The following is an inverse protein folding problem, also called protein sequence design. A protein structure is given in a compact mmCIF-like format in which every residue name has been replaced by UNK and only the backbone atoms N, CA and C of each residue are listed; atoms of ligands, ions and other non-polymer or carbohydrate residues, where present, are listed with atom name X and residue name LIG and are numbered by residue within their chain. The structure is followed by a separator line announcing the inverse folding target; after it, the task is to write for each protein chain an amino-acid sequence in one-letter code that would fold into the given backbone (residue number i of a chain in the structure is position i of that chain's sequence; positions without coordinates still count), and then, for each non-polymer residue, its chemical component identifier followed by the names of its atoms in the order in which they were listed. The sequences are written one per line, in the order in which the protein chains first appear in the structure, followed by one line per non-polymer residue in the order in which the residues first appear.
data_IF_414836063207
#
_entry.id   IF_414836063207
#
_cell.length_a   1.000
_cell.length_b   1.000
_cell.length_c   1.000
_cell.angle_alpha   90.00
_cell.angle_beta   90.00
_cell.angle_gamma   90.00
#
_symmetry.space_group_name_H-M   'P 1'
#
loop_
_entity.id
_entity.type
_entity.pdbx_description
1 polymer ?
#
# COMPACT_ATOMS: atom_id res chain seq x y z
N UNK A 1 8.82 24.40 14.25
CA UNK A 1 8.70 23.14 13.29
C UNK A 1 8.82 23.51 11.80
N UNK A 2 9.08 22.61 10.68
CA UNK A 2 8.72 23.06 9.50
C UNK A 2 7.29 22.41 9.08
N UNK A 3 7.38 23.35 8.11
CA UNK A 3 5.87 23.24 7.68
C UNK A 3 5.92 22.20 7.07
N UNK A 4 4.61 21.33 7.37
CA UNK A 4 4.09 19.92 6.53
C UNK A 4 3.58 20.50 4.97
N UNK A 5 4.65 19.68 4.50
CA UNK A 5 4.62 19.77 2.82
C UNK A 5 4.26 18.57 1.86
N UNK A 6 3.34 18.46 1.28
CA UNK A 6 2.86 17.13 0.19
C UNK A 6 3.51 17.29 -1.76
N UNK A 7 2.93 16.70 -2.00
CA UNK A 7 3.53 17.12 -4.09
C UNK A 7 2.10 16.76 -4.26
N UNK A 8 1.28 17.66 -4.45
CA UNK A 8 -0.02 17.49 -5.49
C UNK A 8 0.07 17.59 -6.65
N UNK A 9 0.13 16.54 -7.04
CA UNK A 9 0.01 15.84 -9.30
C UNK A 9 -1.00 17.11 -9.42
N UNK A 10 -2.25 17.87 -8.98
CA UNK A 10 -2.85 18.51 -9.77
C UNK A 10 -1.79 19.94 -10.07
N UNK A 11 -1.05 20.26 -9.32
CA UNK A 11 -0.50 21.92 -9.24
C UNK A 11 1.29 21.08 -9.63
N UNK A 12 1.36 20.10 -9.36
CA UNK A 12 2.86 19.24 -10.21
C UNK A 12 3.39 20.09 -9.39
N UNK A 13 3.91 20.16 -7.72
CA UNK A 13 4.87 20.74 -6.79
C UNK A 13 4.76 20.58 -5.54
N UNK A 14 5.35 20.14 -5.00
CA UNK A 14 5.20 20.24 -3.12
C UNK A 14 4.89 21.72 -2.67
N UNK A 15 3.79 21.22 -1.88
CA UNK A 15 2.95 22.57 -1.43
C UNK A 15 2.68 22.56 0.09
N UNK A 16 2.66 23.11 1.11
CA UNK A 16 2.48 23.60 2.01
C UNK A 16 0.71 23.08 2.52
N UNK A 17 0.08 21.89 3.43
CA UNK A 17 -0.71 21.41 3.50
C UNK A 17 -1.59 22.29 4.43
N UNK A 18 -2.77 22.62 4.15
CA UNK A 18 -3.66 23.27 5.02
C UNK A 18 -4.61 22.64 5.14
N UNK A 19 -5.19 22.57 6.37
CA UNK A 19 -6.22 21.27 6.26
C UNK A 19 -7.67 22.19 5.95
N UNK A 20 -8.83 22.07 5.56
CA UNK A 20 -9.77 22.11 5.47
C UNK A 20 -10.76 22.59 6.99
N UNK A 21 -10.49 21.65 7.68
CA UNK A 21 -10.44 21.70 9.28
C UNK A 21 -9.44 21.83 10.19
N UNK A 22 -9.06 22.75 11.13
CA UNK A 22 -8.42 22.78 12.06
C UNK A 22 -7.87 21.50 12.59
N UNK A 23 -6.55 20.77 12.78
CA UNK A 23 -6.76 19.50 13.58
C UNK A 23 -7.11 18.03 13.04
N UNK A 24 -7.88 18.22 11.56
CA UNK A 24 -8.85 16.75 11.04
C UNK A 24 -7.79 17.33 9.80
N UNK A 25 -8.00 15.72 9.22
CA UNK A 25 -7.57 14.99 7.91
C UNK A 25 -8.46 14.57 7.50
N UNK A 26 -9.47 14.53 6.16
CA UNK A 26 -10.50 14.18 5.81
C UNK A 26 -10.00 13.39 4.02
N UNK A 27 -9.51 12.31 4.36
CA UNK A 27 -8.95 11.50 3.19
C UNK A 27 -9.64 10.42 3.13
N UNK A 28 -9.83 10.31 1.41
CA UNK A 28 -10.21 9.14 0.96
C UNK A 28 -9.27 8.75 -0.50
N UNK A 29 -8.86 7.43 -0.42
CA UNK A 29 -8.04 6.68 -1.10
C UNK A 29 -9.19 5.04 -2.12
N UNK A 30 -8.82 5.50 -3.53
CA UNK A 30 -9.31 4.31 -4.29
C UNK A 30 -8.68 2.96 -3.73
N UNK A 31 -10.25 1.99 -3.49
CA UNK A 31 -9.70 0.84 -3.53
C UNK A 31 -9.71 -0.27 -4.29
N UNK A 32 -9.85 -1.48 -4.40
CA UNK A 32 -9.11 -2.22 -5.37
C UNK A 32 -11.20 -2.87 -5.75
N UNK A 33 -10.53 -3.59 -7.23
CA UNK A 33 -11.76 -4.09 -7.91
C UNK A 33 -11.78 -5.75 -7.53
N UNK A 34 -12.19 -6.35 -6.52
CA UNK A 34 -12.92 -7.41 -5.93
C UNK A 34 -13.11 -8.42 -6.35
N UNK A 35 -12.46 -9.33 -7.44
CA UNK A 35 -12.96 -9.95 -8.36
C UNK A 35 -11.54 -11.22 -8.69
N UNK A 36 -10.24 -10.86 -7.99
CA UNK A 36 -9.34 -11.11 -7.69
C UNK A 36 -8.16 -11.13 -6.58
N UNK A 37 -7.48 -12.23 -6.49
CA UNK A 37 -5.92 -11.63 -5.46
C UNK A 37 -5.53 -10.38 -5.71
N UNK A 38 -5.03 -9.64 -4.37
CA UNK A 38 -4.14 -8.43 -4.80
C UNK A 38 -3.12 -8.74 -4.73
N UNK A 39 -2.45 -8.16 -5.99
CA UNK A 39 -0.96 -8.04 -6.32
C UNK A 39 -0.22 -6.63 -5.41
N UNK A 40 1.34 -7.48 -5.93
CA UNK A 40 2.62 -6.37 -5.25
C UNK A 40 2.31 -5.11 -5.50
N UNK A 41 1.63 -4.96 -6.83
CA UNK A 41 1.01 -3.35 -7.21
C UNK A 41 0.30 -2.34 -6.25
N UNK A 42 -1.16 -3.32 -5.86
CA UNK A 42 -1.71 -2.77 -4.81
C UNK A 42 -1.15 -2.96 -3.34
N UNK A 43 -0.16 -4.06 -2.64
CA UNK A 43 0.54 -3.69 -1.67
C UNK A 43 1.14 -2.60 -1.56
N UNK A 44 1.89 -2.19 -2.69
CA UNK A 44 2.53 -0.68 -2.80
C UNK A 44 1.28 0.39 -2.57
N UNK A 45 0.10 0.47 -2.45
CA UNK A 45 -1.26 1.21 -2.59
C UNK A 45 -1.02 1.35 -0.83
N UNK A 46 -1.80 0.00 -1.01
CA UNK A 46 -2.09 -0.17 0.90
C UNK A 46 -1.27 0.33 1.94
N UNK A 47 0.28 -0.17 1.42
CA UNK A 47 1.35 -0.21 2.28
C UNK A 47 1.83 1.49 2.51
N UNK A 48 2.03 2.45 1.01
CA UNK A 48 2.02 3.71 1.52
C UNK A 48 1.37 4.98 2.00
N UNK A 49 -0.39 4.35 1.69
CA UNK A 49 -1.51 5.47 2.70
C UNK A 49 -1.00 5.16 4.16
N UNK A 50 -0.75 3.37 4.41
CA UNK A 50 -0.85 3.05 6.00
C UNK A 50 0.23 3.66 6.46
N UNK A 51 1.60 4.08 5.92
CA UNK A 51 2.53 4.50 7.11
C UNK A 51 2.25 6.31 6.83
N UNK A 52 1.83 6.66 5.71
CA UNK A 52 1.30 8.38 5.66
C UNK A 52 0.23 8.54 6.72
N UNK A 53 -0.63 7.62 6.83
CA UNK A 53 -1.46 7.97 7.85
C UNK A 53 -1.24 7.88 9.29
N UNK A 54 -0.06 6.43 9.27
CA UNK A 54 0.42 6.72 11.22
C UNK A 54 1.04 7.61 10.99
N UNK A 55 2.03 8.23 10.26
CA UNK A 55 2.91 9.53 10.31
C UNK A 55 1.75 10.61 10.88
N UNK A 56 0.72 10.60 10.04
CA UNK A 56 -0.07 11.95 10.15
C UNK A 56 -0.65 11.93 12.03
N UNK A 57 -0.80 10.40 12.17
CA UNK A 57 -1.90 10.21 13.73
C UNK A 57 -0.52 10.95 14.57
N UNK A 58 0.53 10.10 14.23
CA UNK A 58 1.47 10.20 15.49
C UNK A 58 2.00 11.66 15.35
N UNK A 59 1.51 12.89 14.81
CA UNK A 59 1.58 14.22 14.59
C UNK A 59 0.28 14.92 15.33
N UNK A 60 -0.70 14.08 16.18
CA UNK A 60 -1.29 14.54 16.43
C UNK A 60 -3.24 14.87 15.83
N UNK A 61 -2.83 14.28 14.36
CA UNK A 61 -3.95 14.57 13.25
C UNK A 61 -5.17 13.77 13.65
N UNK A 62 -6.01 14.38 13.44
CA UNK A 62 -7.49 13.76 13.34
C UNK A 62 -7.68 12.76 11.67
N UNK A 63 -7.15 11.88 11.75
CA UNK A 63 -6.65 11.41 10.03
C UNK A 63 -8.49 10.91 9.62
N UNK A 64 -9.36 10.91 9.74
CA UNK A 64 -10.40 10.07 8.87
C UNK A 64 -10.15 9.42 7.08
N UNK A 65 -10.14 8.53 7.42
CA UNK A 65 -9.47 7.57 6.34
C UNK A 65 -10.28 6.69 5.75
N UNK A 66 -10.99 7.09 4.34
CA UNK A 66 -11.91 6.04 3.93
C UNK A 66 -10.94 5.76 2.49
N UNK A 67 -11.59 4.53 2.50
CA UNK A 67 -11.22 3.30 0.91
C UNK A 67 -12.18 2.61 0.85
N UNK A 68 -12.90 2.95 -0.14
CA UNK A 68 -14.07 1.88 -1.14
C UNK A 68 -13.44 0.54 -1.24
N UNK A 69 -14.29 -0.12 -1.30
CA UNK A 69 -14.49 -1.51 -1.91
C UNK A 69 -15.38 -1.80 -3.44
N UNK A 70 -14.59 -1.88 -5.07
CA UNK A 70 -15.47 -2.05 -5.47
C UNK A 70 -16.32 -3.55 -6.26
N UNK A 71 -17.23 -3.52 -5.31
CA UNK A 71 -17.69 -4.80 -5.31
C UNK A 71 -18.82 -5.31 -6.67
N UNK A 72 -18.59 -4.64 -7.73
CA UNK A 72 -19.70 -4.25 -8.79
C UNK A 72 -18.64 -3.89 -10.45
N UNK A 73 -18.33 -4.93 -11.05
CA UNK A 73 -17.76 -4.25 -12.32
C UNK A 73 -17.85 -5.50 -13.55
N UNK A 74 -17.63 -5.19 -14.20
CA UNK A 74 -17.44 -6.30 -15.73
C UNK A 74 -16.66 -7.17 -15.46
N UNK A 75 -15.09 -6.78 -14.72
CA UNK A 75 -14.58 -7.86 -14.30
C UNK A 75 -15.02 -9.08 -13.18
N UNK A 76 -15.99 -8.32 -12.19
CA UNK A 76 -16.47 -9.03 -11.01
C UNK A 76 -17.62 -10.12 -11.95
N UNK A 77 -18.29 -9.08 -12.82
CA UNK A 77 -19.06 -10.39 -13.50
C UNK A 77 -18.67 -11.40 -14.49
N UNK A 78 -17.67 -11.13 -15.00
CA UNK A 78 -17.05 -12.01 -16.33
C UNK A 78 -16.70 -13.58 -15.22
N UNK A 79 -15.73 -13.04 -14.18
CA UNK A 79 -15.30 -13.66 -13.41
C UNK A 79 -16.44 -14.99 -12.55
N UNK A 80 -17.48 -14.17 -12.26
CA UNK A 80 -18.92 -14.92 -11.12
C UNK A 80 -19.23 -15.72 -12.53
N UNK A 81 -18.96 -15.26 -13.34
CA UNK A 81 -19.87 -15.98 -14.67
C UNK A 81 -18.86 -17.09 -14.56
N UNK A 82 -17.46 -16.96 -14.68
CA UNK A 82 -16.21 -18.35 -15.04
C UNK A 82 -16.25 -19.07 -14.05
N UNK A 83 -17.12 -18.81 -12.58
CA UNK A 83 -16.84 -19.76 -11.47
C UNK A 83 -18.08 -20.16 -11.44
N UNK A 84 -19.20 -19.85 -11.85
CA UNK A 84 -20.55 -20.50 -11.53
C UNK A 84 -21.07 -19.94 -10.31
N UNK A 85 -20.85 -19.07 -9.83
CA UNK A 85 -20.82 -18.62 -8.36
C UNK A 85 -21.83 -17.13 -8.76
N UNK A 86 -22.38 -16.32 -7.43
CA UNK A 86 -23.11 -14.84 -7.57
C UNK A 86 -22.12 -13.97 -7.50
N UNK A 87 -22.17 -13.09 -8.24
CA UNK A 87 -20.96 -11.63 -7.79
C UNK A 87 -21.04 -11.62 -5.91
N UNK A 88 -22.00 -11.68 -5.27
CA UNK A 88 -21.93 -11.25 -3.92
C UNK A 88 -20.97 -12.73 -2.98
N UNK A 89 -20.98 -14.12 -3.52
CA UNK A 89 -20.03 -14.89 -3.11
C UNK A 89 -18.54 -14.51 -3.33
N UNK A 90 -18.50 -14.39 -5.04
CA UNK A 90 -17.24 -13.81 -5.57
C UNK A 90 -16.62 -12.80 -4.34
N UNK A 91 -17.07 -11.88 -4.26
CA UNK A 91 -16.82 -10.21 -3.57
C UNK A 91 -16.05 -10.61 -2.33
N UNK A 92 -17.52 -11.57 -1.66
CA UNK A 92 -17.07 -11.43 0.04
C UNK A 92 -15.67 -12.56 -0.06
N UNK A 93 -15.28 -13.37 -0.67
CA UNK A 93 -14.01 -14.19 -0.75
C UNK A 93 -12.92 -13.29 -1.28
N UNK A 94 -12.97 -12.57 -1.62
CA UNK A 94 -11.96 -11.21 -2.07
C UNK A 94 -11.68 -10.58 -1.34
N UNK A 95 -12.74 -9.77 -0.71
CA UNK A 95 -12.71 -8.84 0.08
C UNK A 95 -11.91 -9.55 1.61
N UNK A 96 -12.43 -10.70 1.96
CA UNK A 96 -11.62 -11.06 3.25
C UNK A 96 -10.24 -11.75 2.61
N UNK A 97 -10.31 -12.15 1.47
CA UNK A 97 -8.56 -12.56 1.39
C UNK A 97 -7.57 -10.68 1.10
N UNK A 98 -8.47 -9.57 0.83
CA UNK A 98 -7.75 -8.54 0.53
C UNK A 98 -7.56 -7.98 2.14
N UNK A 99 -8.23 -8.37 3.23
CA UNK A 99 -8.43 -7.67 4.14
C UNK A 99 -6.96 -8.69 4.78
N UNK A 100 -7.07 -9.75 4.85
CA UNK A 100 -6.28 -10.78 5.03
C UNK A 100 -4.84 -10.18 4.97
N UNK A 101 -4.72 -10.12 3.44
CA UNK A 101 -3.21 -9.73 2.57
C UNK A 101 -2.81 -8.21 3.78
N UNK A 102 -3.55 -7.72 3.47
CA UNK A 102 -3.43 -6.11 4.08
C UNK A 102 -3.24 -6.30 5.43
N UNK A 103 -3.25 -6.70 6.06
CA UNK A 103 -3.08 -7.28 7.99
C UNK A 103 -1.87 -7.71 7.69
N UNK A 104 -1.31 -8.71 6.83
CA UNK A 104 -0.39 -9.38 6.74
C UNK A 104 1.02 -8.76 6.76
N UNK A 105 0.56 -7.43 6.00
CA UNK A 105 1.31 -6.72 5.27
C UNK A 105 1.85 -4.99 6.64
N UNK A 106 0.99 -5.80 7.84
CA UNK A 106 0.63 -4.79 9.04
C UNK A 106 -0.28 -3.43 8.45
N UNK A 107 -0.83 -3.48 7.48
CA UNK A 107 -1.26 -1.87 7.13
C UNK A 107 -2.84 -2.36 8.38
N UNK A 108 -2.88 -1.09 8.78
CA UNK A 108 -4.26 -0.40 9.64
C UNK A 108 -5.41 -0.78 8.63
N UNK A 109 -6.98 -0.99 9.20
CA UNK A 109 -8.28 -0.86 8.67
C UNK A 109 -8.18 0.47 7.71
N UNK A 110 -8.76 0.82 6.98
CA UNK A 110 -9.56 1.93 6.79
C UNK A 110 -10.79 2.16 8.18
N UNK A 111 -11.19 3.58 8.08
CA UNK A 111 -12.07 3.74 9.42
C UNK A 111 -13.40 3.49 9.04
N UNK A 112 -13.10 3.86 7.47
CA UNK A 112 -14.66 3.28 6.64
C UNK A 112 -14.02 2.39 5.69
N UNK A 113 -15.31 1.20 5.11
CA UNK A 113 -14.70 0.72 3.75
C UNK A 113 -15.99 0.58 3.10
N UNK A 114 -16.51 1.62 2.27
CA UNK A 114 -17.60 1.53 1.35
C UNK A 114 -17.57 0.73 0.47
N UNK A 115 -18.62 -0.18 -0.01
CA UNK A 115 -19.05 -1.15 -1.39
C UNK A 115 -19.82 -0.29 -2.13
N UNK A 116 -19.46 -0.20 -3.29
CA UNK A 116 -20.30 0.42 -4.06
C UNK A 116 -21.97 -0.17 -4.54
N UNK A 117 -22.16 -1.46 -4.02
CA UNK A 117 -23.33 -1.76 -4.29
C UNK A 117 -24.04 -1.41 -3.14
N UNK A 118 -23.86 -0.58 -2.09
CA UNK A 118 -24.17 -0.35 -1.07
C UNK A 118 -24.59 0.98 -1.30
N UNK A 119 -24.17 2.00 -2.26
CA UNK A 119 -24.28 3.36 -2.36
C UNK A 119 -24.96 3.88 -4.11
N UNK A 120 -25.90 2.71 -4.02
CA UNK A 120 -26.58 2.50 -5.45
C UNK A 120 -27.36 3.89 -5.47
N UNK A 121 -27.91 4.39 -4.99
CA UNK A 121 -29.00 5.38 -4.66
C UNK A 121 -28.06 6.99 -4.91
N UNK A 122 -26.99 6.90 -4.00
CA UNK A 122 -26.42 8.03 -4.46
C UNK A 122 -25.94 8.30 -5.36
N UNK A 123 -25.50 7.13 -6.02
CA UNK A 123 -25.14 7.03 -7.49
C UNK A 123 -26.06 7.30 -8.45
N UNK A 124 -27.27 6.97 -8.21
CA UNK A 124 -28.37 7.28 -9.08
C UNK A 124 -28.78 8.94 -8.54
N UNK A 125 -28.38 9.53 -7.87
CA UNK A 125 -28.88 10.89 -7.14
C UNK A 125 -27.57 11.63 -7.92
N UNK A 126 -26.55 11.55 -7.62
CA UNK A 126 -25.61 12.21 -8.70
C UNK A 126 -25.92 12.13 -10.50
N UNK A 127 -26.12 11.12 -10.56
CA UNK A 127 -26.50 10.94 -12.44
C UNK A 127 -27.67 12.00 -12.15
N UNK A 128 -28.50 12.10 -11.73
CA UNK A 128 -29.89 12.78 -12.30
C UNK A 128 -29.38 13.88 -12.13
N UNK A 129 -28.57 14.62 -11.22
CA UNK A 129 -28.10 15.78 -11.21
C UNK A 129 -26.94 16.31 -12.02
N UNK A 130 -26.56 15.65 -12.59
CA UNK A 130 -25.36 15.34 -14.08
C UNK A 130 -26.61 15.83 -15.12
N UNK A 131 -27.10 15.28 -15.13
CA UNK A 131 -28.57 15.39 -16.16
C UNK A 131 -28.89 16.32 -16.52
N UNK A 132 -30.22 16.50 -15.10
CA UNK A 132 -30.22 17.95 -14.79
C UNK A 132 -29.85 19.42 -15.48
N UNK A 133 -28.37 18.99 -15.12
CA UNK A 133 -27.33 20.39 -15.12
C UNK A 133 -26.50 20.37 -16.79
N UNK A 134 -27.28 19.34 -17.65
CA UNK A 134 -26.87 19.19 -18.60
C UNK A 134 -25.81 18.45 -18.88
N UNK A 135 -24.96 17.97 -17.76
CA UNK A 135 -23.62 17.48 -17.85
C UNK A 135 -23.75 16.30 -18.59
N UNK A 136 -24.33 15.14 -18.27
CA UNK A 136 -24.68 14.30 -18.32
C UNK A 136 -25.69 13.70 -19.73
N UNK A 137 -25.82 12.49 -20.38
CA UNK A 137 -27.01 12.47 -20.99
C UNK A 137 -27.52 11.12 -21.56
N UNK A 138 -28.53 10.50 -21.07
CA UNK A 138 -29.25 9.16 -21.61
C UNK A 138 -29.12 9.13 -22.92
N UNK A 139 -27.97 7.84 -23.43
CA UNK A 139 -27.90 7.82 -24.92
C UNK A 139 -29.01 6.40 -25.25
N UNK A 140 -29.47 6.05 -26.38
CA UNK A 140 -30.35 5.44 -27.02
C UNK A 140 -30.02 4.06 -27.22
N UNK A 141 -28.45 3.53 -26.46
CA UNK A 141 -28.14 2.26 -26.10
C UNK A 141 -28.42 1.91 -24.64
N UNK A 142 -29.48 2.88 -24.10
CA UNK A 142 -29.86 2.68 -22.49
C UNK A 142 -28.73 3.25 -21.38
N UNK A 143 -27.23 3.41 -22.15
CA UNK A 143 -26.39 4.05 -20.94
C UNK A 143 -26.98 5.42 -20.68
N UNK A 144 -25.79 6.00 -19.57
CA UNK A 144 -26.26 7.31 -19.56
C UNK A 144 -24.62 7.83 -19.51
N UNK A 145 -23.99 8.80 -20.10
CA UNK A 145 -23.01 9.39 -20.40
C UNK A 145 -22.62 10.97 -19.80
N UNK A 146 -21.86 10.86 -19.46
CA UNK A 146 -20.97 12.44 -18.80
C UNK A 146 -20.32 12.80 -19.98
N UNK A 147 -21.30 14.39 -20.07
CA UNK A 147 -20.64 15.07 -21.85
C UNK A 147 -19.29 15.90 -21.47
N UNK A 148 -18.00 15.61 -21.59
CA UNK A 148 -17.08 15.87 -21.13
C UNK A 148 -16.65 17.16 -21.85
N UNK A 149 -17.41 17.72 -23.11
CA UNK A 149 -17.05 18.77 -23.67
C UNK A 149 -17.95 20.27 -22.77
N UNK A 150 -18.72 19.72 -21.83
CA UNK A 150 -19.79 20.80 -21.18
C UNK A 150 -18.33 20.79 -19.85
N UNK A 151 -17.66 20.11 -19.18
CA UNK A 151 -16.77 20.95 -18.53
C UNK A 151 -15.62 21.09 -18.90
N UNK A 152 -15.12 22.05 -18.71
CA UNK A 152 -14.61 23.36 -19.28
C UNK A 152 -13.04 23.00 -18.57
N UNK A 153 -13.01 22.26 -17.87
CA UNK A 153 -11.70 22.05 -16.59
C UNK A 153 -11.34 20.66 -16.89
N UNK A 154 -11.74 19.76 -17.54
CA UNK A 154 -11.89 18.04 -17.98
C UNK A 154 -10.03 17.97 -18.74
N UNK A 155 -9.14 17.54 -17.65
CA UNK A 155 -7.65 17.29 -17.92
C UNK A 155 -7.11 18.10 -16.85
N UNK A 156 -7.19 18.79 -16.33
CA UNK A 156 -6.60 19.68 -14.94
C UNK A 156 -5.88 19.07 -14.36
N UNK A 157 -5.91 17.39 -13.73
CA UNK A 157 -5.08 16.75 -12.98
C UNK A 157 -4.26 16.36 -13.88
N UNK A 158 -4.42 15.23 -15.00
CA UNK A 158 -3.25 14.78 -15.88
C UNK A 158 -2.78 15.34 -16.64
N UNK A 159 -3.10 16.69 -16.73
CA UNK A 159 -2.18 17.62 -17.96
C UNK A 159 -2.81 17.83 -19.30
N UNK A 160 -3.60 16.66 -19.64
CA UNK A 160 -3.69 16.54 -21.01
C UNK A 160 -4.82 17.54 -21.34
N UNK A 161 -4.67 17.88 -22.61
CA UNK A 161 -5.94 18.77 -23.18
C UNK A 161 -6.92 17.81 -23.79
N UNK A 162 -8.11 17.48 -24.49
CA UNK A 162 -8.75 17.06 -24.72
C UNK A 162 -8.76 16.90 -26.24
N UNK A 163 -7.88 18.33 -26.84
CA UNK A 163 -8.10 18.01 -28.37
C UNK A 163 -6.43 17.13 -28.60
N UNK A 164 -5.75 17.27 -27.73
CA UNK A 164 -3.83 16.78 -27.83
C UNK A 164 -4.49 14.95 -28.10
N UNK A 165 -5.51 14.34 -26.70
CA UNK A 165 -6.18 13.23 -26.67
C UNK A 165 -6.45 12.70 -28.01
N UNK A 166 -7.56 13.44 -29.07
CA UNK A 166 -8.35 13.36 -30.14
C UNK A 166 -7.83 13.06 -30.87
N UNK A 167 -6.44 13.27 -31.08
CA UNK A 167 -5.68 13.50 -32.68
C UNK A 167 -4.91 12.31 -32.56
N UNK A 168 -4.91 12.05 -31.00
CA UNK A 168 -4.05 10.07 -30.94
C UNK A 168 -5.16 8.95 -30.91
N UNK A 169 -6.24 9.50 -30.72
CA UNK A 169 -7.47 8.57 -30.69
C UNK A 169 -7.98 8.07 -32.19
N UNK A 170 -7.65 8.84 -33.23
CA UNK A 170 -8.38 8.65 -34.48
C UNK A 170 -7.48 7.76 -35.34
N UNK A 171 -6.70 7.10 -34.76
CA UNK A 171 -5.77 6.36 -35.37
C UNK A 171 -5.96 5.09 -35.06
N UNK A 172 -6.85 4.50 -33.59
CA UNK A 172 -6.96 3.59 -32.75
C UNK A 172 -8.36 3.17 -32.47
N UNK A 173 -9.37 4.00 -32.82
CA UNK A 173 -11.03 4.04 -32.23
C UNK A 173 -11.96 3.70 -33.37
N UNK A 174 -12.80 1.84 -33.01
CA UNK A 174 -13.75 2.00 -33.62
C UNK A 174 -15.02 2.87 -33.12
N UNK A 175 -15.13 3.87 -34.19
CA UNK A 175 -16.79 4.60 -33.29
C UNK A 175 -17.47 4.55 -32.71
N UNK A 176 -17.57 4.16 -31.46
CA UNK A 176 -19.14 3.82 -31.18
C UNK A 176 -19.87 4.91 -31.22
N UNK A 177 -20.74 4.91 -32.02
CA UNK A 177 -21.67 5.75 -32.62
C UNK A 177 -22.16 6.58 -31.71
N UNK A 178 -22.43 5.78 -30.55
CA UNK A 178 -23.63 6.52 -29.15
C UNK A 178 -23.17 7.55 -28.55
N UNK A 179 -21.99 7.80 -28.86
CA UNK A 179 -21.58 9.10 -27.81
C UNK A 179 -21.12 10.12 -28.88
N UNK A 180 -21.36 11.40 -27.88
CA UNK A 180 -21.38 12.63 -28.44
C UNK A 180 -19.67 13.05 -28.82
N UNK A 181 -19.16 12.56 -27.85
CA UNK A 181 -17.60 12.85 -28.05
C UNK A 181 -17.00 11.95 -27.93
N UNK A 182 -15.92 11.18 -28.16
CA UNK A 182 -14.42 9.79 -27.88
C UNK A 182 -14.53 9.32 -26.51
N UNK A 183 -13.80 11.10 -25.37
CA UNK A 183 -14.00 11.00 -24.21
C UNK A 183 -15.01 11.09 -23.05
N UNK A 184 -16.14 10.99 -24.05
CA UNK A 184 -17.42 10.72 -23.16
C UNK A 184 -17.65 9.20 -22.53
N UNK A 185 -17.64 9.21 -21.21
CA UNK A 185 -17.57 7.96 -20.09
C UNK A 185 -18.96 7.60 -19.68
N UNK A 186 -19.08 6.47 -19.43
CA UNK A 186 -20.77 5.96 -18.36
C UNK A 186 -20.70 6.22 -17.69
N UNK A 187 -21.51 6.64 -17.02
CA UNK A 187 -22.08 6.86 -15.38
C UNK A 187 -23.21 6.02 -15.22
N UNK A 188 -23.57 5.38 -15.81
CA UNK A 188 -25.04 4.13 -15.80
C UNK A 188 -24.49 3.60 -17.23
N UNK A 189 -24.76 2.16 -17.03
CA UNK A 189 -24.21 1.05 -17.83
C UNK A 189 -25.73 0.18 -17.50
N UNK A 190 -26.39 0.38 -19.02
CA UNK A 190 -27.30 -0.70 -19.37
C UNK A 190 -27.34 -1.87 -19.05
N UNK A 191 -27.42 -2.73 -18.34
CA UNK A 191 -27.41 -4.14 -17.82
C UNK A 191 -28.07 -4.83 -19.32
N UNK A 192 -26.72 -5.90 -19.37
CA UNK A 192 -27.28 -7.00 -20.43
C UNK A 192 -28.40 -8.33 -19.38
N UNK A 193 -28.75 -8.94 -20.25
CA UNK A 193 -29.23 -10.02 -19.78
C UNK A 193 -29.04 -10.86 -19.05
N UNK A 194 -29.31 -11.42 -17.75
CA UNK A 194 -28.82 -12.22 -16.63
C UNK A 194 -27.35 -11.30 -15.99
N UNK A 195 -27.06 -9.98 -16.16
CA UNK A 195 -25.84 -9.27 -15.58
C UNK A 195 -26.79 -8.67 -14.19
N UNK A 196 -26.23 -9.19 -13.43
CA UNK A 196 -26.44 -7.85 -11.72
C UNK A 196 -27.02 -6.91 -11.96
N UNK A 197 -28.50 -5.67 -11.72
CA UNK A 197 -28.77 -4.82 -12.10
C UNK A 197 -30.10 -4.40 -11.02
N UNK A 198 -29.71 -2.69 -11.18
CA UNK A 198 -30.51 -2.15 -10.34
C UNK A 198 -31.96 -1.64 -11.37
N UNK A 199 -33.06 -1.21 -10.55
CA UNK A 199 -33.39 -0.23 -11.33
C UNK A 199 -33.23 1.27 -11.20
N UNK A 200 -33.26 2.01 -12.26
CA UNK A 200 -33.16 3.62 -12.51
C UNK A 200 -34.13 4.21 -13.48
N UNK A 201 -33.63 5.38 -13.17
CA UNK A 201 -35.39 6.31 -14.63
C UNK A 201 -34.32 6.21 -15.57
N UNK A 202 -33.31 5.43 -16.16
CA UNK A 202 -32.44 5.36 -17.43
C UNK A 202 -33.12 3.85 -17.83
N UNK A 203 -33.75 2.97 -17.45
CA UNK A 203 -34.18 1.19 -17.14
C UNK A 203 -33.03 0.57 -16.28
N UNK A 204 -33.07 -0.38 -16.33
CA UNK A 204 -32.31 -1.45 -15.36
C UNK A 204 -30.75 -1.70 -16.28
N UNK A 205 -29.65 -1.33 -15.03
CA UNK A 205 -28.41 -1.00 -15.35
C UNK A 205 -27.74 -1.29 -13.85
N UNK A 206 -26.34 -0.58 -13.97
CA UNK A 206 -25.84 -0.86 -13.08
C UNK A 206 -24.49 0.76 -12.99
N UNK A 207 -23.79 1.21 -12.03
CA UNK A 207 -23.04 2.24 -12.24
C UNK A 207 -21.58 1.64 -13.33
N UNK A 208 -21.41 2.99 -13.62
CA UNK A 208 -19.88 2.94 -14.69
C UNK A 208 -18.78 3.60 -13.18
N UNK A 209 -17.60 2.95 -13.41
CA UNK A 209 -16.69 2.26 -12.52
C UNK A 209 -16.39 4.06 -12.08
N UNK A 210 -16.06 4.89 -12.59
CA UNK A 210 -15.72 6.12 -11.82
C UNK A 210 -16.78 6.95 -10.99
N UNK A 211 -18.02 7.04 -10.93
CA UNK A 211 -19.41 7.12 -10.46
C UNK A 211 -19.32 7.30 -9.10
N UNK A 212 -18.84 5.48 -8.60
CA UNK A 212 -18.66 5.11 -7.09
C UNK A 212 -17.82 5.65 -6.35
N UNK A 213 -16.78 6.26 -6.71
CA UNK A 213 -15.69 6.90 -5.81
C UNK A 213 -16.09 8.58 -5.77
N UNK A 214 -16.85 9.21 -6.83
CA UNK A 214 -17.35 10.60 -6.85
C UNK A 214 -18.70 10.32 -5.68
N UNK A 215 -19.80 8.94 -5.74
CA UNK A 215 -20.54 9.26 -4.64
C UNK A 215 -20.61 8.98 -3.75
N UNK A 216 -19.47 7.67 -3.38
CA UNK A 216 -19.60 7.47 -1.67
C UNK A 216 -18.18 8.33 -0.89
N UNK A 217 -17.02 9.15 -1.95
CA UNK A 217 -16.64 10.34 -1.10
C UNK A 217 -17.32 11.19 -0.87
N UNK A 218 -17.81 11.79 -1.04
CA UNK A 218 -19.35 12.69 -1.01
C UNK A 218 -19.76 12.44 -0.45
N UNK A 219 -20.27 11.43 -0.13
CA UNK A 219 -21.49 11.09 0.95
C UNK A 219 -20.96 11.07 2.20
N UNK A 220 -19.38 10.38 2.50
CA UNK A 220 -18.99 9.88 3.64
C UNK A 220 -18.11 11.20 4.10
N UNK A 221 -17.06 12.31 3.05
CA UNK A 221 -16.31 13.59 3.37
C UNK A 221 -17.18 14.27 3.18
N UNK A 222 -18.24 14.82 2.69
CA UNK A 222 -18.98 15.99 1.71
C UNK A 222 -17.91 15.90 0.74
N UNK A 223 -18.88 17.34 0.12
CA UNK A 223 -18.98 17.88 -1.12
C UNK A 223 -17.29 18.07 -1.96
N UNK A 224 -16.47 18.56 -0.55
CA UNK A 224 -15.03 19.06 -0.69
C UNK A 224 -14.20 18.60 0.82
N UNK A 225 -13.06 17.92 0.47
CA UNK A 225 -12.48 17.19 1.03
C UNK A 225 -10.59 17.83 1.03
N UNK A 226 -10.05 16.89 1.87
CA UNK A 226 -8.78 17.93 2.07
C UNK A 226 -7.80 16.82 0.89
N UNK A 227 -8.03 15.45 1.44
CA UNK A 227 -6.40 14.42 0.04
C UNK A 227 -7.72 13.33 -0.52
N UNK A 228 -7.19 13.25 -1.75
CA UNK A 228 -7.71 11.97 -2.41
C UNK A 228 -6.44 11.54 -2.81
N UNK A 229 -6.46 10.11 -2.40
CA UNK A 229 -5.18 9.30 -2.94
C UNK A 229 -5.39 8.24 -4.06
N UNK A 230 -4.84 7.52 -4.69
CA UNK A 230 -4.41 6.44 -5.75
C UNK A 230 -2.95 5.73 -6.04
N UNK A 231 -3.20 4.67 -6.89
CA UNK A 231 -2.35 4.69 -7.60
C UNK A 231 -2.03 5.47 -8.91
N UNK A 232 -0.57 5.88 -9.61
CA UNK A 232 -0.45 6.56 -10.73
C UNK A 232 -1.72 6.48 -11.71
N UNK A 233 -1.53 5.15 -12.06
CA UNK A 233 -2.64 4.34 -13.22
C UNK A 233 -3.72 5.34 -12.78
N UNK A 234 -4.36 5.68 -12.17
CA UNK A 234 -5.91 5.92 -11.37
C UNK A 234 -5.67 7.73 -11.84
N UNK A 235 -4.31 8.55 -11.77
CA UNK A 235 -4.58 10.03 -12.55
C UNK A 235 -5.66 10.46 -13.59
N UNK A 236 -5.30 9.01 -14.16
CA UNK A 236 -6.25 9.16 -15.69
C UNK A 236 -6.38 7.88 -16.40
N UNK A 237 -7.72 7.54 -16.71
CA UNK A 237 -8.89 8.56 -16.52
C UNK A 237 -9.18 8.40 -15.62
N UNK A 238 -9.19 7.81 -14.73
CA UNK A 238 -10.41 7.56 -13.55
C UNK A 238 -10.41 9.29 -12.33
N UNK A 239 -9.50 9.14 -12.00
CA UNK A 239 -9.64 10.88 -11.07
C UNK A 239 -9.90 11.60 -11.74
N UNK A 240 -9.43 11.80 -12.73
CA UNK A 240 -10.18 13.11 -13.56
C UNK A 240 -11.73 12.93 -14.19
N UNK A 241 -11.84 12.38 -14.29
CA UNK A 241 -13.55 11.33 -14.03
C UNK A 241 -13.85 11.81 -12.96
N UNK A 242 -13.49 11.72 -11.87
CA UNK A 242 -13.93 11.89 -10.56
C UNK A 242 -13.92 13.33 -9.98
N UNK A 243 -12.92 14.33 -10.60
CA UNK A 243 -13.14 15.37 -10.55
C UNK A 243 -14.31 15.65 -11.23
N UNK A 244 -14.59 15.59 -12.81
CA UNK A 244 -15.42 16.02 -13.79
C UNK A 244 -16.69 15.79 -13.09
N UNK A 245 -17.34 14.59 -12.44
CA UNK A 245 -18.69 14.21 -11.99
C UNK A 245 -18.72 14.69 -11.16
N UNK A 246 -17.72 14.90 -9.61
CA UNK A 246 -18.05 16.02 -8.46
C UNK A 246 -18.48 17.15 -8.51
N UNK A 247 -17.20 17.87 -9.04
CA UNK A 247 -17.38 19.86 -9.41
C UNK A 247 -19.10 19.58 -10.31
N UNK A 248 -19.32 19.10 -11.63
CA UNK A 248 -20.01 19.39 -12.22
C UNK A 248 -21.40 18.80 -10.96
N UNK A 249 -21.34 17.82 -10.78
CA UNK A 249 -23.04 17.48 -9.70
C UNK A 249 -22.79 18.75 -8.90
N UNK A 250 -22.10 19.46 -7.88
CA UNK A 250 -21.87 19.91 -6.82
C UNK A 250 -21.90 21.30 -7.03
N UNK A 251 -20.66 21.69 -7.89
CA UNK A 251 -20.02 23.43 -8.09
C UNK A 251 -19.36 23.64 -7.34
N UNK A 252 -18.85 22.77 -6.32
CA UNK A 252 -17.62 23.24 -5.28
C UNK A 252 -16.45 22.46 -5.72
N UNK A 253 -15.25 22.66 -5.32
CA UNK A 253 -14.04 22.25 -5.45
C UNK A 253 -14.18 20.84 -4.93
N UNK A 254 -13.57 19.59 -5.17
CA UNK A 254 -13.99 18.07 -4.72
C UNK A 254 -12.95 18.41 -3.92
N UNK A 255 -11.57 18.16 -4.02
CA UNK A 255 -10.43 17.54 -3.35
C UNK A 255 -9.28 19.28 -3.39
N UNK A 256 -8.52 19.24 -1.89
CA UNK A 256 -7.30 20.06 -2.55
C UNK A 256 -5.94 19.83 -2.61
N UNK A 257 -6.35 18.15 -2.51
CA UNK A 257 -4.61 17.69 -2.82
C UNK A 257 -4.53 16.33 -3.24
N UNK A 258 -4.24 15.95 -4.41
CA UNK A 258 -4.06 14.80 -5.27
C UNK A 258 -2.63 14.24 -4.74
N UNK A 259 -3.12 12.47 -4.20
CA UNK A 259 -1.58 12.07 -4.23
C UNK A 259 -1.55 10.72 -4.79
N UNK A 260 -0.96 10.45 -5.51
CA UNK A 260 -0.27 9.68 -6.30
C UNK A 260 0.83 8.24 -6.16
N UNK A 261 0.68 7.03 -5.72
CA UNK A 261 1.45 6.45 -5.51
C UNK A 261 2.22 5.69 -6.91
N UNK A 262 4.17 5.92 -7.02
CA UNK A 262 4.11 5.28 -8.30
C UNK A 262 3.79 4.00 -8.98
N UNK A 263 4.48 3.48 -9.74
CA UNK A 263 4.33 1.97 -10.21
C UNK A 263 5.23 1.04 -9.78
N UNK A 264 5.08 -0.12 -9.29
CA UNK A 264 5.69 -1.30 -9.59
C UNK A 264 5.97 -1.96 -10.82
N UNK A 265 7.50 -2.17 -11.14
CA UNK A 265 8.13 -2.74 -12.20
C UNK A 265 8.26 -3.86 -11.86
N UNK A 266 8.80 -5.27 -12.54
CA UNK A 266 9.32 -6.55 -12.71
C UNK A 266 10.23 -6.79 -13.41
N UNK A 267 11.17 -7.22 -13.07
CA UNK A 267 12.35 -6.74 -13.95
C UNK A 267 12.36 -5.75 -14.98
N UNK A 268 12.32 -4.70 -14.32
CA UNK A 268 12.29 -3.46 -15.52
C UNK A 268 11.23 -3.12 -16.82
N UNK A 269 10.34 -3.85 -16.50
CA UNK A 269 8.78 -4.19 -16.74
C UNK A 269 7.69 -4.07 -16.13
N UNK A 270 6.60 -3.24 -17.21
CA UNK A 270 5.27 -3.30 -16.48
C UNK A 270 4.81 -4.44 -15.91
N UNK A 271 4.01 -4.64 -14.97
CA UNK A 271 3.52 -5.59 -14.20
C UNK A 271 2.20 -6.19 -15.02
N UNK A 272 1.91 -7.42 -15.88
CA UNK A 272 0.71 -7.44 -16.54
C UNK A 272 0.59 -9.06 -16.49
N UNK A 273 -0.50 -9.66 -16.34
CA UNK A 273 -1.03 -10.45 -16.46
C UNK A 273 -0.78 -11.16 -17.57
N UNK A 274 -0.88 -10.71 -18.97
CA UNK A 274 -0.44 -11.20 -20.14
C UNK A 274 1.53 -11.27 -20.28
N UNK A 275 2.15 -10.65 -19.55
CA UNK A 275 3.74 -11.07 -19.49
C UNK A 275 4.00 -12.37 -18.45
N UNK A 276 2.94 -12.26 -18.17
CA UNK A 276 3.66 -13.88 -16.90
C UNK A 276 4.24 -13.15 -15.54
N UNK A 277 4.68 -12.20 -15.75
CA UNK A 277 4.90 -11.40 -14.82
C UNK A 277 4.07 -10.93 -13.69
N UNK A 278 3.44 -11.20 -13.02
CA UNK A 278 2.04 -10.95 -12.20
C UNK A 278 2.60 -11.37 -10.89
N UNK A 279 2.50 -11.05 -9.77
CA UNK A 279 3.04 -11.69 -8.36
C UNK A 279 1.77 -11.33 -7.32
N UNK A 280 1.21 -12.07 -7.14
CA UNK A 280 0.01 -11.89 -6.17
C UNK A 280 0.73 -11.61 -4.83
N UNK A 281 0.56 -11.14 -3.86
CA UNK A 281 0.75 -10.78 -2.32
C UNK A 281 1.06 -11.88 -1.74
N UNK A 282 0.47 -12.80 -1.90
CA UNK A 282 0.46 -14.47 -1.74
C UNK A 282 1.68 -15.20 -2.28
N UNK A 283 1.63 -15.11 -3.25
CA UNK A 283 3.01 -16.00 -3.82
C UNK A 283 4.35 -15.34 -3.05
N UNK A 284 4.21 -14.12 -3.13
CA UNK A 284 5.29 -13.19 -2.66
C UNK A 284 5.20 -14.25 -1.14
N UNK A 285 4.38 -13.85 -0.33
CA UNK A 285 4.42 -14.50 1.02
C UNK A 285 4.92 -15.64 1.16
N UNK A 286 4.79 -16.29 0.16
CA UNK A 286 5.31 -18.29 0.31
C UNK A 286 6.93 -18.09 0.41
N UNK A 287 7.53 -16.81 -0.07
CA UNK A 287 8.76 -16.75 -0.12
C UNK A 287 9.13 -16.13 0.87
N UNK A 288 8.95 -14.77 1.38
CA UNK A 288 9.56 -14.04 2.21
C UNK A 288 8.37 -13.47 3.15
N UNK A 289 8.66 -13.20 4.26
CA UNK A 289 8.00 -12.95 5.62
C UNK A 289 7.13 -11.22 5.21
N UNK A 290 6.40 -11.46 5.42
CA UNK A 290 5.45 -10.04 4.81
C UNK A 290 6.41 -9.03 5.60
N UNK A 291 6.21 -8.56 6.42
CA UNK A 291 7.35 -7.73 6.66
C UNK A 291 8.45 -7.08 5.86
N UNK A 292 9.25 -8.15 5.11
CA UNK A 292 10.14 -7.48 4.15
C UNK A 292 9.50 -6.85 3.05
N UNK A 293 8.42 -7.55 2.17
CA UNK A 293 7.81 -6.60 1.16
C UNK A 293 7.15 -5.59 1.54
N UNK A 294 6.65 -5.30 3.26
CA UNK A 294 6.64 -3.90 3.93
C UNK A 294 7.54 -2.91 3.22
N UNK A 295 8.91 -3.21 4.02
CA UNK A 295 10.50 -2.49 4.40
C UNK A 295 10.00 -2.40 2.89
N UNK A 296 10.60 -3.46 2.09
CA UNK A 296 11.08 -3.26 0.17
C UNK A 296 10.14 -1.45 -0.35
N UNK A 297 8.66 -1.89 -0.02
CA UNK A 297 7.81 -0.61 -0.45
C UNK A 297 8.28 0.52 0.43
N UNK A 298 8.47 0.34 2.09
CA UNK A 298 8.60 1.57 2.78
C UNK A 298 10.34 2.36 2.61
N UNK A 299 11.49 1.50 1.72
CA UNK A 299 12.30 1.72 1.73
C UNK A 299 12.94 3.11 0.63
N UNK A 300 11.69 2.99 -0.37
CA UNK A 300 11.44 3.52 -1.77
C UNK A 300 10.36 4.98 -1.46
N UNK A 301 10.27 6.36 -2.08
CA UNK A 301 10.05 7.23 -1.67
C UNK A 301 8.45 6.56 -1.98
N UNK A 302 7.29 7.27 -2.45
CA UNK A 302 5.69 6.47 -2.53
C UNK A 302 5.59 6.78 -3.69
N UNK A 303 6.09 8.08 -4.26
CA UNK A 303 5.83 8.58 -5.98
C UNK A 303 6.83 8.06 -6.35
N UNK A 304 7.75 7.34 -6.50
CA UNK A 304 9.28 7.09 -7.50
C UNK A 304 8.96 5.58 -7.97
N UNK A 305 9.00 5.12 -9.17
CA UNK A 305 8.66 3.91 -9.69
C UNK A 305 9.81 3.02 -8.93
N UNK A 306 9.68 1.74 -8.62
CA UNK A 306 10.54 0.58 -8.05
C UNK A 306 10.23 -0.39 -8.65
N UNK A 307 11.50 -0.97 -8.92
CA UNK A 307 11.71 -2.37 -9.82
C UNK A 307 11.78 -3.85 -8.65
N UNK A 308 10.49 -4.87 -8.50
CA UNK A 308 10.33 -6.01 -7.78
C UNK A 308 11.34 -6.99 -8.28
N UNK A 309 12.05 -7.16 -7.53
CA UNK A 309 12.89 -9.15 -8.13
C UNK A 309 13.41 -9.60 -6.84
N UNK A 310 13.53 -10.44 -6.86
CA UNK A 310 14.08 -11.64 -5.56
C UNK A 310 15.31 -11.10 -4.96
N UNK A 311 16.08 -10.44 -5.89
CA UNK A 311 17.08 -9.42 -5.50
C UNK A 311 16.64 -8.69 -4.66
N UNK A 312 16.37 -7.84 -5.20
CA UNK A 312 15.64 -7.13 -4.32
C UNK A 312 14.82 -6.95 -2.75
N UNK A 313 13.91 -7.87 -2.91
CA UNK A 313 13.61 -8.72 -1.56
C UNK A 313 14.29 -9.11 -0.14
N UNK A 314 15.96 -10.23 -1.26
CA UNK A 314 16.65 -10.33 -0.65
C UNK A 314 17.35 -9.25 0.44
N UNK A 315 17.77 -8.30 -0.04
CA UNK A 315 17.91 -6.68 0.20
C UNK A 315 17.61 -6.38 1.23
N UNK A 316 16.31 -6.42 0.68
CA UNK A 316 15.25 -5.92 1.54
C UNK A 316 14.85 -6.62 2.85
N UNK A 317 15.71 -7.71 2.87
CA UNK A 317 15.08 -8.71 4.08
C UNK A 317 16.71 -8.69 5.02
N UNK A 318 17.88 -8.69 4.16
CA UNK A 318 18.89 -7.84 5.06
C UNK A 318 18.89 -6.93 5.77
N UNK A 319 18.53 -5.40 4.83
CA UNK A 319 18.50 -4.69 5.41
C UNK A 319 17.76 -4.16 6.71
N UNK A 320 16.12 -5.07 6.67
CA UNK A 320 15.58 -5.02 7.50
C UNK A 320 16.24 -5.76 9.19
N UNK A 321 16.95 -6.99 8.66
CA UNK A 321 17.27 -7.75 9.94
C UNK A 321 18.00 -7.09 10.74
N UNK A 322 18.90 -6.36 9.98
CA UNK A 322 20.12 -5.23 10.82
C UNK A 322 19.11 -4.75 12.15
N UNK A 323 17.81 -3.71 12.20
CA UNK A 323 16.93 -3.66 12.89
C UNK A 323 16.95 -4.64 14.06
N UNK A 324 16.17 -5.79 13.62
CA UNK A 324 16.18 -6.87 14.64
C UNK A 324 17.63 -7.45 15.00
N UNK A 325 18.55 -7.82 14.48
CA UNK A 325 19.74 -7.70 15.34
C UNK A 325 20.36 -6.60 16.55
N UNK A 326 19.82 -5.33 15.85
CA UNK A 326 20.20 -4.52 17.28
C UNK A 326 19.35 -4.70 18.41
N UNK A 327 17.82 -4.91 18.18
CA UNK A 327 17.08 -5.04 19.06
C UNK A 327 17.36 -6.28 19.88
N UNK A 328 17.66 -7.47 19.43
CA UNK A 328 18.23 -8.59 20.14
C UNK A 328 19.15 -8.34 20.79
N UNK A 329 20.45 -7.31 20.20
CA UNK A 329 21.24 -6.78 21.05
C UNK A 329 20.95 -6.69 22.19
N UNK A 330 20.39 -5.31 22.00
CA UNK A 330 19.74 -4.70 23.35
C UNK A 330 19.04 -5.60 24.55
N UNK A 331 18.41 -6.88 23.88
CA UNK A 331 16.95 -7.25 24.88
C UNK A 331 18.28 -7.94 25.56
N UNK A 332 19.39 -8.81 24.62
CA UNK A 332 20.03 -10.17 25.85
C UNK A 332 20.45 -9.27 27.16
N UNK A 333 21.24 -7.82 26.86
CA UNK A 333 21.57 -7.29 27.77
C UNK A 333 20.75 -6.52 29.14
N UNK A 334 19.87 -5.82 28.19
CA UNK A 334 19.30 -5.04 29.02
C UNK A 334 17.66 -5.48 29.33
N UNK A 335 16.88 -6.84 28.37
CA UNK A 335 15.92 -6.89 28.55
C UNK A 335 14.90 -6.15 27.81
N UNK A 336 13.39 -6.44 27.77
CA UNK A 336 12.49 -5.42 26.88
C UNK A 336 12.62 -3.79 27.45
N UNK A 337 13.11 -3.50 28.16
CA UNK A 337 13.51 -1.91 29.27
C UNK A 337 12.93 -0.84 27.86
N UNK A 338 11.96 -0.46 28.18
CA UNK A 338 11.94 1.38 27.70
C UNK A 338 11.62 2.31 27.73
N UNK A 339 11.44 3.08 27.68
CA UNK A 339 11.16 4.86 28.64
C UNK A 339 10.45 5.10 27.68
N UNK A 340 9.49 6.26 28.32
CA UNK A 340 9.20 7.79 27.64
C UNK A 340 9.74 8.45 26.99
N UNK A 341 10.91 8.86 27.57
CA UNK A 341 11.94 10.28 26.73
C UNK A 341 12.64 9.44 25.81
N UNK A 342 12.42 10.16 24.59
CA UNK A 342 13.47 9.68 23.29
C UNK A 342 14.08 10.52 23.41
N UNK A 343 15.34 10.56 22.10
CA UNK A 343 16.20 10.94 21.72
C UNK A 343 15.95 11.78 20.55
N UNK A 344 15.88 13.18 20.95
CA UNK A 344 14.57 14.65 20.18
C UNK A 344 15.27 14.82 19.00
N UNK A 345 16.82 14.62 18.84
CA UNK A 345 17.52 14.96 17.93
C UNK A 345 16.96 14.03 16.58
N UNK A 346 16.97 12.79 16.82
CA UNK A 346 16.61 11.79 15.67
C UNK A 346 14.95 12.04 15.64
N UNK A 347 13.92 12.48 16.82
CA UNK A 347 12.33 12.10 16.10
C UNK A 347 12.82 13.57 15.83
N UNK A 348 12.52 14.68 15.80
CA UNK A 348 13.37 16.11 15.14
C UNK A 348 13.69 15.62 13.57
N UNK A 349 14.97 14.93 13.45
CA UNK A 349 15.29 14.52 11.83
C UNK A 349 14.15 13.79 10.97
N UNK A 350 13.92 12.60 11.60
CA UNK A 350 12.42 11.99 11.27
C UNK A 350 11.72 12.94 10.56
N UNK A 351 10.75 13.58 11.98
CA UNK A 351 9.46 13.84 11.64
C UNK A 351 9.90 14.99 10.48
N UNK A 352 10.83 15.91 10.52
CA UNK A 352 11.80 16.52 9.61
C UNK A 352 11.27 15.90 7.70
N UNK A 353 11.74 15.17 7.59
CA UNK A 353 12.17 13.82 6.43
C UNK A 353 10.73 13.57 6.29
N UNK A 354 9.82 13.21 6.80
CA UNK A 354 8.38 12.77 7.14
C UNK A 354 7.32 13.77 6.63
N UNK A 355 7.89 15.39 7.08
CA UNK A 355 6.84 16.64 6.75
C UNK A 355 7.44 16.85 5.45
N UNK A 356 8.52 16.40 4.86
CA UNK A 356 8.80 16.39 3.41
C UNK A 356 8.25 15.85 2.06
N UNK A 357 6.97 15.82 2.55
CA UNK A 357 6.29 14.73 1.12
C UNK A 357 6.14 12.91 2.05
N UNK A 358 6.38 13.39 2.56
CA UNK A 358 6.84 11.42 3.55
C UNK A 358 7.75 10.93 3.07
N UNK A 359 9.21 11.54 3.06
CA UNK A 359 10.25 11.04 2.75
C UNK A 359 10.92 10.20 3.27
N UNK A 360 10.23 8.80 3.15
CA UNK A 360 10.93 7.47 3.69
C UNK A 360 12.42 7.50 3.23
N UNK A 361 13.08 7.84 1.67
CA UNK A 361 14.24 7.40 1.83
C UNK A 361 15.46 8.07 3.28
N UNK A 362 15.08 8.99 3.13
CA UNK A 362 15.34 10.35 3.91
C UNK A 362 15.27 9.93 5.58
N UNK A 363 14.14 9.31 5.91
CA UNK A 363 13.69 8.73 7.38
C UNK A 363 14.17 7.78 7.29
N UNK A 364 14.60 7.04 6.72
CA UNK A 364 15.40 5.24 6.75
C UNK A 364 16.80 5.66 6.77
N UNK A 365 17.42 6.82 6.33
CA UNK A 365 18.72 7.34 6.57
C UNK A 365 18.98 7.06 7.78
N UNK A 366 18.08 8.30 8.68
CA UNK A 366 18.00 8.14 10.49
C UNK A 366 18.09 7.39 10.97
N UNK A 367 17.11 6.55 10.75
CA UNK A 367 16.89 5.09 11.47
C UNK A 367 17.88 4.02 11.61
N UNK A 368 18.74 4.02 10.17
CA UNK A 368 19.94 3.25 10.09
C UNK A 368 20.95 3.98 11.22
N UNK A 369 21.37 5.28 10.74
CA UNK A 369 22.17 6.24 12.17
C UNK A 369 21.73 6.25 13.38
N UNK A 370 20.73 5.78 14.09
CA UNK A 370 19.46 5.56 14.97
C UNK A 370 20.26 4.07 15.37
N UNK A 371 20.42 3.36 14.55
CA UNK A 371 20.59 1.72 14.96
C UNK A 371 22.16 1.82 15.07
N UNK A 372 22.94 1.87 14.62
CA UNK A 372 24.38 2.28 14.70
C UNK A 372 24.36 2.84 15.97
N UNK A 373 24.08 3.93 16.54
CA UNK A 373 24.19 4.46 17.60
C UNK A 373 23.39 3.54 18.52
N UNK A 374 22.84 2.65 18.47
CA UNK A 374 22.34 2.10 19.36
C UNK A 374 23.18 0.77 19.81
N UNK A 375 24.13 0.16 18.27
CA UNK A 375 24.49 -0.46 18.92
C UNK A 375 26.54 -0.18 19.51
N UNK A 376 26.29 0.74 19.04
CA UNK A 376 27.69 1.21 20.30
C UNK A 376 27.43 1.50 21.63
N UNK A 377 26.30 1.83 21.47
CA UNK A 377 25.77 2.14 23.38
C UNK A 377 25.34 0.65 23.82
N UNK A 378 25.21 -0.45 23.47
CA UNK A 378 24.99 -1.74 23.81
C UNK A 378 26.37 -2.58 24.14
N UNK A 379 27.36 -2.20 23.15
CA UNK A 379 28.55 -2.24 23.09
C UNK A 379 29.53 -2.10 24.14
N UNK A 380 29.18 -0.42 24.46
CA UNK A 380 30.22 0.50 25.39
C UNK A 380 29.28 -0.03 26.96
N UNK A 381 28.15 -0.61 26.53
CA UNK A 381 27.70 -1.16 28.21
C UNK A 381 27.11 0.30 28.31
N UNK A 382 26.66 1.08 27.84
CA UNK A 382 26.20 2.40 28.77
C UNK A 382 24.52 2.57 28.67
N UNK A 383 23.94 1.94 29.61
CA UNK A 383 22.92 1.06 29.88
C UNK A 383 21.82 2.35 29.58
N UNK A 384 21.86 3.66 30.04
CA UNK A 384 21.08 4.62 29.98
C UNK A 384 20.81 5.44 28.49
N UNK A 385 21.84 5.19 27.94
CA UNK A 385 21.79 5.70 26.83
C UNK A 385 21.24 5.16 25.16
N UNK A 386 21.76 3.67 25.85
CA UNK A 386 21.33 2.87 25.15
C UNK A 386 19.61 2.16 25.40
N UNK A 387 19.03 2.32 26.55
CA UNK A 387 17.28 2.36 26.55
C UNK A 387 16.53 3.60 25.52
N UNK A 388 17.33 4.80 25.40
CA UNK A 388 17.12 6.18 25.13
C UNK A 388 17.09 6.12 23.69
N UNK A 389 17.79 5.27 23.20
CA UNK A 389 18.54 4.95 21.72
C UNK A 389 17.42 3.92 21.12
N UNK A 390 16.90 2.56 21.83
CA UNK A 390 15.97 1.55 21.77
C UNK A 390 14.83 2.00 21.78
N UNK A 391 14.28 2.99 22.99
CA UNK A 391 12.92 3.63 23.11
C UNK A 391 12.56 4.00 21.66
N UNK A 392 13.18 4.84 21.07
CA UNK A 392 13.46 6.31 20.23
C UNK A 392 13.63 4.97 18.82
N UNK A 393 14.51 4.58 18.23
CA UNK A 393 14.33 3.40 17.40
C UNK A 393 12.99 2.53 17.23
N UNK A 394 12.40 2.28 18.48
CA UNK A 394 11.56 1.32 18.37
C UNK A 394 9.92 2.34 17.90
N UNK A 395 9.98 3.46 18.45
CA UNK A 395 8.87 4.16 18.11
C UNK A 395 9.17 5.12 16.82
N UNK A 396 10.02 4.82 16.64
CA UNK A 396 10.14 5.80 14.88
C UNK A 396 9.87 4.65 13.70
N UNK A 397 10.22 3.54 14.11
CA UNK A 397 10.30 1.98 13.34
C UNK A 397 8.53 1.81 13.69
N UNK A 398 8.02 1.95 14.28
CA UNK A 398 6.61 1.59 14.68
C UNK A 398 5.62 2.64 13.77
N UNK A 399 6.14 3.36 13.69
CA UNK A 399 5.44 4.71 12.78
C UNK A 399 5.36 4.43 11.29
N UNK A 400 6.35 3.40 11.03
CA UNK A 400 6.36 2.97 9.38
C UNK A 400 5.76 1.56 9.79
N UNK A 401 5.28 0.91 10.73
CA UNK A 401 5.03 0.05 10.93
C UNK A 401 6.45 -1.39 10.51
N UNK A 402 7.64 -0.72 10.81
CA UNK A 402 8.73 -1.77 10.61
C UNK A 402 9.31 -2.17 12.08
N UNK A 403 9.56 -3.28 12.49
CA UNK A 403 10.17 -3.99 13.44
C UNK A 403 9.31 -4.87 14.21
N UNK A 404 7.66 -4.72 13.93
CA UNK A 404 6.48 -5.20 14.63
C UNK A 404 6.32 -6.79 15.05
N UNK A 405 7.72 -7.58 14.56
CA UNK A 405 7.33 -9.22 14.87
C UNK A 405 7.93 -9.33 16.65
N UNK A 406 8.26 -10.85 16.73
CA UNK A 406 8.77 -10.95 17.91
C UNK A 406 9.82 -11.07 16.84
N UNK A 407 11.46 -10.66 17.78
CA UNK A 407 12.68 -10.56 17.46
C UNK A 407 13.39 -12.17 17.06
N UNK A 408 13.29 -13.30 17.73
CA UNK A 408 13.37 -14.79 17.32
C UNK A 408 12.67 -15.07 16.36
N UNK A 409 11.81 -14.80 16.19
CA UNK A 409 10.74 -15.23 15.11
C UNK A 409 11.21 -14.72 13.57
N UNK A 410 11.13 -13.17 13.42
CA UNK A 410 11.55 -12.59 12.21
C UNK A 410 13.26 -13.24 11.81
N UNK A 411 13.82 -13.39 12.87
CA UNK A 411 15.75 -13.75 12.21
C UNK A 411 15.60 -15.57 11.60
N UNK A 412 14.76 -15.81 12.82
CA UNK A 412 14.82 -17.21 12.30
C UNK A 412 13.47 -17.64 10.96
N UNK A 413 12.66 -16.70 10.15
CA UNK A 413 12.25 -16.95 9.27
C UNK A 413 12.99 -16.89 8.28
N UNK A 414 12.53 -17.63 7.08
CA UNK A 414 13.24 -18.09 6.08
C UNK A 414 13.23 -17.17 4.69
N UNK A 415 14.58 -16.97 4.12
CA UNK A 415 14.90 -15.98 3.18
C UNK A 415 14.66 -16.74 1.86
N UNK A 416 13.72 -16.34 0.94
CA UNK A 416 13.42 -16.69 -0.29
C UNK A 416 13.76 -17.55 -0.46
N UNK A 417 12.89 -18.77 -0.70
CA UNK A 417 12.90 -20.43 -1.34
C UNK A 417 13.94 -20.12 -1.98
N UNK A 418 15.22 -20.28 -1.07
CA UNK A 418 15.75 -21.71 -1.82
C UNK A 418 15.75 -22.61 -0.58
N UNK A 419 14.91 -23.42 -0.48
CA UNK A 419 14.93 -23.92 0.75
C UNK A 419 15.78 -24.86 1.46
N UNK A 420 16.95 -24.27 2.70
CA UNK A 420 17.13 -24.35 3.74
C UNK A 420 16.79 -25.69 4.07
N UNK A 421 17.19 -26.83 4.02
CA UNK A 421 16.38 -28.59 4.04
C UNK A 421 16.32 -28.71 5.12
N UNK A 422 16.72 -28.00 5.69
CA UNK A 422 16.81 -28.33 7.74
C UNK A 422 15.28 -27.41 8.52
N UNK A 423 14.96 -28.23 9.54
CA UNK A 423 13.86 -28.08 9.85
C UNK A 423 14.11 -27.26 11.40
N UNK A 424 13.89 -26.28 12.43
CA UNK A 424 14.29 -26.01 13.62
C UNK A 424 14.68 -27.03 14.31
N UNK A 425 13.76 -28.22 14.39
CA UNK A 425 14.69 -28.98 15.15
C UNK A 425 15.25 -30.12 14.90
N UNK A 426 15.84 -30.14 13.43
CA UNK A 426 16.64 -30.48 12.63
C UNK A 426 18.24 -30.05 12.84
N UNK A 427 18.20 -28.41 12.97
CA UNK A 427 19.06 -27.20 13.40
C UNK A 427 19.55 -27.51 14.71
N UNK A 428 18.70 -27.44 16.23
CA UNK A 428 18.69 -27.94 17.02
C UNK A 428 18.83 -29.04 17.28
N UNK A 429 19.42 -30.05 16.70
CA UNK A 429 19.16 -31.72 17.14
C UNK A 429 21.45 -31.33 16.72
N UNK A 430 21.54 -30.60 15.12
CA UNK A 430 22.70 -30.67 14.88
C UNK A 430 23.56 -29.66 15.73
N UNK A 431 23.10 -28.70 16.64
CA UNK A 431 23.55 -27.80 17.73
C UNK A 431 23.87 -28.87 19.01
N UNK A 432 22.95 -29.77 19.25
CA UNK A 432 23.40 -30.29 20.38
C UNK A 432 24.38 -31.36 20.03
N UNK A 433 24.76 -32.31 19.11
CA UNK A 433 25.81 -32.94 18.87
C UNK A 433 26.75 -32.26 18.49
N UNK A 434 27.05 -30.78 18.31
CA UNK A 434 27.90 -30.02 18.55
C UNK A 434 28.51 -29.66 19.23
N UNK A 435 27.60 -29.48 20.24
CA UNK A 435 28.00 -29.39 21.72
C UNK A 435 28.65 -30.82 22.46
N UNK A 436 27.84 -32.28 22.03
CA UNK A 436 28.33 -33.18 22.66
C UNK A 436 30.15 -33.55 22.02
N UNK A 437 30.04 -33.37 20.68
CA UNK A 437 31.15 -33.07 20.32
C UNK A 437 32.87 -32.21 21.15
N UNK A 438 31.93 -30.99 21.51
CA UNK A 438 32.75 -30.32 22.28
C UNK A 438 33.28 -30.52 23.42
N UNK A 439 32.58 -31.50 24.28
CA UNK A 439 32.69 -31.99 25.20
C UNK A 439 33.68 -33.47 25.27
N UNK A 440 32.88 -33.86 24.14
CA UNK A 440 33.89 -34.80 23.64
C UNK A 440 35.45 -34.47 23.73
N UNK A 441 35.72 -33.41 22.83
CA UNK A 441 37.18 -32.86 22.91
C UNK A 441 37.36 -32.96 21.32
N UNK A 442 36.35 -33.51 20.28
CA UNK A 442 36.00 -33.93 19.11
C UNK A 442 36.03 -32.37 18.56
N UNK A 443 37.20 -31.51 18.40
CA UNK A 443 36.80 -30.22 17.38
C UNK A 443 36.74 -30.24 16.06
N UNK A 444 37.18 -31.32 15.62
CA UNK A 444 36.94 -31.86 13.95
C UNK A 444 35.72 -32.12 13.73
N UNK A 445 35.07 -33.18 14.46
CA UNK A 445 33.99 -32.94 14.59
C UNK A 445 32.92 -31.95 14.59
N UNK A 446 32.97 -30.80 15.72
CA UNK A 446 32.44 -29.78 15.82
C UNK A 446 32.65 -28.98 14.38
N UNK A 447 33.56 -28.45 14.40
CA UNK A 447 33.49 -27.33 13.25
C UNK A 447 33.10 -28.35 11.84
N UNK A 448 32.94 -29.74 11.69
CA UNK A 448 32.58 -30.14 10.27
C UNK A 448 30.74 -29.71 10.23
N UNK A 449 30.30 -30.07 11.68
CA UNK A 449 28.74 -29.63 12.10
C UNK A 449 28.54 -28.04 11.74
N UNK A 450 29.53 -27.21 12.41
CA UNK A 450 28.97 -25.67 11.89
C UNK A 450 29.37 -25.17 10.53
N UNK A 451 29.68 -25.91 9.73
CA UNK A 451 30.57 -25.86 8.10
C UNK A 451 29.22 -26.06 7.58
N UNK A 452 28.51 -27.80 8.26
CA UNK A 452 27.51 -28.73 7.48
C UNK A 452 26.15 -27.31 7.31
N UNK A 453 25.89 -26.62 8.45
CA UNK A 453 24.84 -26.03 8.97
C UNK A 453 25.27 -24.73 7.83
N UNK A 454 26.36 -23.68 8.18
CA UNK A 454 26.71 -22.59 7.07
C UNK A 454 26.42 -22.77 5.74
N UNK A 455 26.95 -24.13 5.46
CA UNK A 455 26.55 -24.73 3.90
C UNK A 455 25.14 -24.73 3.47
N UNK A 456 24.46 -24.78 4.58
CA UNK A 456 22.80 -24.83 4.54
C UNK A 456 22.50 -23.44 5.00
N UNK A 457 23.22 -22.28 5.07
CA UNK A 457 22.23 -21.32 5.37
C UNK A 457 22.28 -20.94 6.80
N UNK A 458 22.74 -21.51 7.80
CA UNK A 458 22.89 -21.39 9.20
C UNK A 458 23.85 -20.55 9.79
N UNK A 459 23.95 -20.16 10.27
CA UNK A 459 24.88 -19.44 11.09
C UNK A 459 24.66 -19.33 12.93
N UNK A 460 26.00 -20.20 13.08
CA UNK A 460 26.28 -20.36 14.28
C UNK A 460 26.69 -19.21 15.49
N UNK A 461 26.22 -18.39 16.50
CA UNK A 461 27.42 -17.84 17.04
C UNK A 461 26.95 -18.39 18.54
N UNK A 462 28.76 -18.63 19.13
CA UNK A 462 28.46 -18.91 20.69
C UNK A 462 28.47 -17.94 21.52
N UNK A 463 27.81 -17.77 22.89
CA UNK A 463 27.53 -17.21 23.88
C UNK A 463 28.04 -17.40 24.72
N UNK A 464 28.15 -16.64 25.60
CA UNK A 464 28.81 -17.22 27.26
C UNK A 464 27.35 -18.13 27.86
N UNK A 465 26.05 -17.78 27.45
CA UNK A 465 25.07 -18.77 28.11
C UNK A 465 24.92 -19.85 26.78
N UNK A 466 25.05 -19.77 25.54
CA UNK A 466 25.12 -21.31 24.98
C UNK A 466 25.38 -21.05 23.31
N UNK A 467 25.27 -21.59 22.44
CA UNK A 467 25.26 -21.47 21.37
C UNK A 467 23.73 -20.88 20.39
N UNK A 468 23.92 -19.98 19.86
CA UNK A 468 22.56 -19.25 19.29
C UNK A 468 22.60 -19.46 18.34
N UNK A 469 21.82 -19.68 16.97
CA UNK A 469 21.54 -19.47 15.56
C UNK A 469 20.53 -18.67 14.89
N UNK A 470 20.60 -18.58 13.77
CA UNK A 470 20.34 -17.59 12.76
C UNK A 470 19.77 -18.80 11.44
N UNK A 471 19.29 -18.39 10.39
CA UNK A 471 19.57 -18.11 9.18
C UNK A 471 20.35 -16.99 8.51
N UNK A 472 21.63 -17.91 7.43
CA UNK A 472 22.21 -16.73 6.95
C UNK A 472 21.86 -16.24 5.97
N UNK A 473 21.94 -14.54 5.87
CA UNK A 473 21.41 -13.38 5.14
C UNK A 473 21.43 -13.58 3.48
#
# INVERSE_FOLDING_TARGET
MQPFVLYNSEQRKKVEFVPRKEGQIDMYVCGMTVYDYCHIGHARVMVAFDYIIRFLRSQGWKVRYIRNITDIDDKIIARANENGESIQQLTARFIDAMNEDAANLGCAAPDEAPKATEYIDQMQSMINTLVDKGAAYPSSNGDVYFEVSKFDKYGRLSGRKLEDMQAGASERVDVEVEKKHPFDFVLWKHAKENEPAWASPWGNGRPGWHIECSAMSTCCLGNHFDIHGGGSDLMFPHHENEIAQSEASTGEQYVNYWMHVGFINVDGEKMSKSLGNFFTIRDVMEKFHPEVIRYFIVSSHYRSPVNFSDVALKEAKTALSRFYHSFKAYQQVYGQKTIETLEQNFVERFNNAMCDDFNTAEAMAVLFELNKELNRAVKEEQAEQATALYSTLRHLTHILGLVQHDVDEFLKSDIGQEALSLSDADIEDFIQQRVDAKKAKDFAKADGIRQSLLDQGVVLEDTRQGTIWRRAD
#
